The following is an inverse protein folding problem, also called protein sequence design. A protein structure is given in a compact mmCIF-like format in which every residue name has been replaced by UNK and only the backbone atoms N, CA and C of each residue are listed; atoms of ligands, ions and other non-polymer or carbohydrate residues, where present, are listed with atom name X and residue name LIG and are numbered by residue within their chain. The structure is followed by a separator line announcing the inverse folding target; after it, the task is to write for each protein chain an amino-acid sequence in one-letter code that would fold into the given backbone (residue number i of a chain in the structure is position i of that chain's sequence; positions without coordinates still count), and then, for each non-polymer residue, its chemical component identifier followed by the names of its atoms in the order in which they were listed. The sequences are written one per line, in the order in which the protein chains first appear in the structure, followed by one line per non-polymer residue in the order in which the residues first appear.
data_IF_483045884000
#
_entry.id   IF_483045884000
#
_cell.length_a   1.000
_cell.length_b   1.000
_cell.length_c   1.000
_cell.angle_alpha   90.00
_cell.angle_beta   90.00
_cell.angle_gamma   90.00
#
_symmetry.space_group_name_H-M   'P 1'
#
loop_
_entity.id
_entity.type
_entity.pdbx_description
1 polymer ?
#
# COMPACT_ATOMS: atom_id res chain seq x y z
N UNK A 1 31.21 3.12 -22.00
CA UNK A 1 30.79 2.23 -21.62
C UNK A 1 29.49 1.69 -22.41
N UNK A 2 29.65 0.50 -22.66
CA UNK A 2 28.08 0.22 -23.77
C UNK A 2 27.20 0.32 -22.91
N UNK A 3 25.72 1.00 -22.61
CA UNK A 3 24.88 0.75 -21.78
C UNK A 3 24.27 -0.72 -22.41
N UNK A 4 24.08 -1.53 -21.41
CA UNK A 4 23.38 -3.27 -21.78
C UNK A 4 22.51 -2.39 -21.61
N UNK A 5 21.05 -3.16 -22.45
CA UNK A 5 19.81 -2.95 -22.90
C UNK A 5 18.90 -4.21 -22.78
N UNK A 6 18.47 -4.58 -21.38
CA UNK A 6 17.49 -5.46 -21.48
C UNK A 6 16.37 -5.81 -21.56
N UNK A 7 15.99 -6.61 -22.16
CA UNK A 7 14.13 -6.64 -22.56
C UNK A 7 13.44 -6.71 -20.93
N UNK A 8 12.24 -6.13 -20.99
CA UNK A 8 11.66 -6.17 -19.41
C UNK A 8 11.17 -7.07 -18.87
N UNK A 9 11.37 -7.90 -19.77
CA UNK A 9 11.19 -9.51 -18.97
C UNK A 9 12.41 -10.31 -18.16
N UNK A 10 13.64 -9.99 -18.85
CA UNK A 10 14.99 -9.93 -18.13
C UNK A 10 14.95 -9.42 -16.94
N UNK A 11 14.86 -7.72 -16.77
CA UNK A 11 14.72 -7.01 -15.71
C UNK A 11 13.53 -7.29 -14.49
N UNK A 12 12.71 -8.34 -15.13
CA UNK A 12 11.95 -8.88 -13.95
C UNK A 12 12.79 -10.36 -13.41
N UNK A 13 13.39 -10.54 -14.14
CA UNK A 13 13.78 -12.15 -14.05
C UNK A 13 14.88 -11.70 -12.68
N UNK A 14 15.68 -10.48 -12.90
CA UNK A 14 16.64 -9.84 -12.15
C UNK A 14 16.12 -9.42 -10.86
N UNK A 15 15.13 -8.70 -11.06
CA UNK A 15 14.40 -8.10 -9.84
C UNK A 15 13.70 -9.61 -8.88
N UNK A 16 13.27 -10.31 -9.46
CA UNK A 16 12.75 -11.05 -8.62
C UNK A 16 13.73 -12.07 -8.40
N UNK A 17 14.99 -12.38 -8.88
CA UNK A 17 16.00 -13.22 -8.42
C UNK A 17 17.03 -12.49 -7.54
N UNK A 18 16.86 -11.41 -7.24
CA UNK A 18 17.39 -10.43 -6.26
C UNK A 18 16.45 -10.99 -4.82
N UNK A 19 14.86 -10.41 -4.99
CA UNK A 19 13.99 -10.25 -4.53
C UNK A 19 13.56 -9.13 -4.22
N UNK A 20 13.81 -8.00 -4.97
CA UNK A 20 14.23 -6.38 -5.26
C UNK A 20 12.64 -6.22 -5.70
N UNK A 21 12.52 -5.14 -4.89
CA UNK A 21 10.82 -5.10 -5.08
C UNK A 21 10.59 -2.99 -4.72
N UNK A 22 9.93 -2.19 -5.27
CA UNK A 22 10.28 -0.75 -5.04
C UNK A 22 9.94 -0.38 -3.22
N UNK A 23 9.53 -1.36 -3.00
CA UNK A 23 9.47 -1.39 -0.97
C UNK A 23 10.49 -2.02 -0.42
N UNK A 24 11.17 -3.04 -1.18
CA UNK A 24 12.37 -3.61 -0.71
C UNK A 24 13.80 -3.77 -1.61
N UNK A 25 14.48 -2.90 -1.47
CA UNK A 25 15.43 -2.52 -2.01
C UNK A 25 16.96 -2.59 -1.93
N UNK A 26 16.73 -3.84 -0.80
CA UNK A 26 18.22 -4.82 -0.20
C UNK A 26 18.01 -5.94 -0.39
N UNK A 27 18.57 -6.61 -1.46
CA UNK A 27 18.38 -7.91 -1.74
C UNK A 27 18.59 -8.88 -0.93
N UNK A 28 18.05 -9.95 -0.94
CA UNK A 28 17.49 -10.92 0.16
C UNK A 28 18.26 -11.99 -0.39
N UNK A 29 18.63 -12.61 -1.18
CA UNK A 29 19.11 -13.47 -2.50
C UNK A 29 20.19 -13.13 -3.34
N UNK A 30 20.32 -13.89 -3.94
CA UNK A 30 21.04 -14.00 -5.41
C UNK A 30 21.57 -14.88 -6.59
N UNK A 31 20.16 -16.18 -6.02
CA UNK A 31 20.38 -17.59 -7.15
C UNK A 31 18.93 -17.78 -7.62
N UNK A 32 19.18 -17.92 -8.60
CA UNK A 32 17.85 -19.01 -9.78
C UNK A 32 18.06 -20.36 -9.73
N UNK A 33 17.30 -21.19 -9.32
CA UNK A 33 17.53 -22.45 -9.54
C UNK A 33 16.61 -23.08 -10.66
N UNK A 34 17.29 -23.37 -12.32
CA UNK A 34 16.37 -23.61 -13.47
C UNK A 34 16.50 -25.70 -13.54
N UNK A 35 15.98 -26.15 -13.78
CA UNK A 35 15.84 -27.40 -14.01
C UNK A 35 15.35 -27.97 -15.59
N UNK A 36 15.91 -28.36 -15.95
CA UNK A 36 16.09 -28.79 -17.29
C UNK A 36 14.91 -28.53 -18.69
N UNK A 37 14.62 -27.76 -19.37
CA UNK A 37 13.19 -27.60 -20.14
C UNK A 37 12.54 -26.24 -19.35
N UNK A 38 12.97 -25.58 -18.22
CA UNK A 38 12.39 -24.31 -17.22
C UNK A 38 12.37 -23.37 -18.79
N UNK A 39 10.94 -22.95 -18.16
CA UNK A 39 10.55 -21.32 -19.17
C UNK A 39 11.52 -20.25 -19.30
N UNK A 40 12.29 -20.06 -17.88
CA UNK A 40 13.11 -19.23 -17.91
C UNK A 40 14.74 -19.35 -18.34
N UNK A 41 15.14 -20.32 -19.04
CA UNK A 41 16.64 -20.55 -19.00
C UNK A 41 16.95 -19.64 -20.38
N UNK A 42 16.25 -19.17 -21.12
CA UNK A 42 16.89 -18.68 -22.15
C UNK A 42 17.19 -17.44 -21.89
N UNK A 43 16.27 -16.47 -21.33
CA UNK A 43 16.42 -15.41 -20.47
C UNK A 43 17.57 -15.37 -19.33
N UNK A 44 17.46 -16.24 -18.65
CA UNK A 44 18.59 -16.27 -17.84
C UNK A 44 19.88 -16.47 -18.71
N UNK A 45 20.72 -17.61 -19.99
CA UNK A 45 21.42 -17.74 -20.59
C UNK A 45 21.43 -16.32 -20.71
N UNK A 46 20.74 -15.50 -21.75
CA UNK A 46 20.70 -14.69 -22.19
C UNK A 46 21.08 -13.35 -21.16
N UNK A 47 21.11 -13.21 -20.21
CA UNK A 47 21.66 -12.79 -18.93
C UNK A 47 22.95 -12.89 -18.32
N UNK A 48 23.74 -14.28 -18.34
CA UNK A 48 24.85 -14.60 -18.50
C UNK A 48 26.22 -13.97 -19.73
N UNK A 49 24.99 -14.34 -21.12
CA UNK A 49 25.67 -13.37 -22.24
C UNK A 49 26.29 -11.75 -22.03
N UNK A 50 25.27 -11.34 -21.33
CA UNK A 50 25.97 -10.35 -20.64
C UNK A 50 26.37 -9.77 -19.48
N UNK A 51 26.65 -10.53 -19.12
CA UNK A 51 27.31 -10.67 -17.71
C UNK A 51 26.52 -10.22 -16.72
N UNK A 52 25.24 -10.18 -16.61
CA UNK A 52 24.62 -9.50 -15.39
C UNK A 52 24.50 -10.89 -14.82
N UNK A 53 24.62 -11.87 -15.27
CA UNK A 53 24.63 -13.61 -14.18
C UNK A 53 25.59 -13.98 -14.94
N UNK A 54 25.83 -15.64 -14.26
CA UNK A 54 26.66 -16.11 -13.87
C UNK A 54 26.51 -17.55 -14.05
N UNK A 55 26.74 -18.60 -14.20
CA UNK A 55 26.36 -20.14 -14.17
C UNK A 55 27.44 -20.66 -12.24
N UNK A 56 26.33 -20.90 -11.78
CA UNK A 56 27.04 -21.25 -10.51
C UNK A 56 27.13 -22.83 -10.63
N UNK A 57 27.96 -23.37 -9.08
CA UNK A 57 27.75 -25.15 -8.56
C UNK A 57 26.31 -25.02 -8.82
N UNK A 58 26.09 -26.18 -8.92
CA UNK A 58 24.78 -27.08 -8.72
C UNK A 58 24.88 -27.64 -7.40
N UNK A 59 24.39 -27.23 -6.47
CA UNK A 59 24.00 -28.28 -5.28
C UNK A 59 24.05 -29.65 -4.79
N UNK A 60 24.86 -30.60 -4.40
CA UNK A 60 24.78 -31.88 -4.66
C UNK A 60 23.29 -32.89 -4.46
N UNK A 61 22.20 -31.92 -3.59
CA UNK A 61 21.30 -32.65 -3.47
C UNK A 61 19.83 -32.11 -4.62
N UNK A 62 20.52 -31.51 -6.07
CA UNK A 62 19.44 -30.91 -6.63
C UNK A 62 19.67 -32.12 -8.06
N UNK A 63 19.15 -32.15 -8.82
CA UNK A 63 19.19 -32.89 -10.07
C UNK A 63 20.59 -32.49 -10.92
N UNK A 64 21.26 -33.34 -11.53
CA UNK A 64 22.01 -33.01 -12.49
C UNK A 64 22.23 -32.36 -13.60
N UNK A 65 20.74 -32.28 -13.70
CA UNK A 65 20.26 -31.31 -15.16
C UNK A 65 20.20 -30.25 -14.90
N UNK A 66 19.62 -29.33 -13.39
CA UNK A 66 19.06 -28.33 -13.02
C UNK A 66 20.72 -27.61 -12.80
N UNK A 67 20.47 -26.05 -13.29
CA UNK A 67 21.16 -25.46 -13.29
C UNK A 67 21.24 -24.26 -12.19
N UNK A 68 21.83 -23.35 -11.62
CA UNK A 68 21.74 -22.31 -10.77
C UNK A 68 22.71 -21.42 -11.34
N UNK A 69 21.63 -20.04 -11.84
CA UNK A 69 22.64 -19.15 -12.10
C UNK A 69 22.58 -18.05 -10.98
N UNK A 70 24.11 -17.34 -10.98
CA UNK A 70 23.94 -16.04 -9.61
C UNK A 70 23.94 -15.08 -10.38
N UNK A 71 23.36 -13.82 -9.88
CA UNK A 71 23.48 -12.34 -10.44
C UNK A 71 24.47 -11.64 -9.70
N UNK A 72 25.26 -11.36 -10.55
CA UNK A 72 26.46 -10.91 -10.69
C UNK A 72 26.30 -8.75 -9.73
N UNK A 73 27.52 -8.49 -9.40
CA UNK A 73 27.40 -7.24 -8.83
C UNK A 73 27.02 -6.21 -9.42
N UNK A 74 27.59 -6.49 -11.23
CA UNK A 74 26.77 -5.62 -11.96
C UNK A 74 25.28 -5.72 -12.75
N UNK A 75 24.79 -6.77 -12.17
CA UNK A 75 23.46 -7.42 -12.47
C UNK A 75 22.68 -6.79 -11.31
N UNK A 76 23.20 -7.02 -10.23
CA UNK A 76 22.56 -6.03 -8.85
C UNK A 76 22.42 -4.64 -8.85
N UNK A 77 23.21 -4.21 -9.48
CA UNK A 77 23.16 -2.56 -9.32
C UNK A 77 22.44 -2.04 -10.53
N UNK A 78 22.36 -2.78 -12.16
CA UNK A 78 21.72 -2.69 -12.96
C UNK A 78 20.41 -2.93 -12.53
N UNK A 79 19.82 -3.54 -11.62
CA UNK A 79 18.29 -4.37 -11.32
C UNK A 79 17.69 -2.94 -10.50
N UNK A 80 18.97 -2.76 -8.86
CA UNK A 80 18.53 -1.43 -8.87
C UNK A 80 18.24 -0.35 -9.29
N UNK A 81 19.54 0.42 -10.52
CA UNK A 81 18.80 1.43 -10.87
C UNK A 81 17.93 1.19 -11.91
N UNK A 82 17.20 0.40 -12.58
CA UNK A 82 15.87 0.03 -13.01
C UNK A 82 14.81 -0.36 -12.29
N UNK A 83 14.89 -0.13 -11.31
CA UNK A 83 14.03 -0.31 -10.15
C UNK A 83 12.95 1.17 -9.87
N UNK A 84 11.74 1.06 -10.03
CA UNK A 84 10.70 2.03 -9.83
C UNK A 84 10.98 2.68 -8.27
N UNK A 85 10.51 3.95 -8.23
CA UNK A 85 10.49 4.91 -6.61
C UNK A 85 9.58 3.58 -6.15
N UNK A 86 9.82 3.96 -4.97
CA UNK A 86 8.21 3.57 -4.21
C UNK A 86 7.52 4.37 -4.09
N UNK A 87 5.94 3.80 -4.27
CA UNK A 87 4.87 4.30 -4.08
C UNK A 87 4.88 5.41 -2.75
N UNK A 88 4.03 6.21 -2.90
CA UNK A 88 3.64 7.16 -1.50
C UNK A 88 3.28 6.27 -0.74
N UNK A 89 3.53 5.70 0.52
CA UNK A 89 2.54 5.22 1.73
C UNK A 89 1.13 5.54 1.36
N UNK A 90 0.02 4.95 1.32
CA UNK A 90 -1.29 5.52 1.52
C UNK A 90 -1.46 5.46 2.80
N UNK A 91 -2.59 6.08 3.81
CA UNK A 91 -2.67 6.41 5.06
C UNK A 91 -2.63 5.13 5.83
N UNK A 92 -3.32 4.24 5.29
CA UNK A 92 -3.45 3.10 5.97
C UNK A 92 -2.28 2.40 6.31
N UNK A 93 -0.44 2.68 5.64
CA UNK A 93 0.31 1.88 5.40
C UNK A 93 1.15 3.04 6.57
N UNK A 94 0.59 3.84 6.51
CA UNK A 94 1.50 5.11 7.87
C UNK A 94 0.63 4.82 9.26
N UNK A 95 -0.50 4.30 8.83
CA UNK A 95 -1.18 3.36 10.30
C UNK A 95 -0.95 2.58 10.31
N UNK A 96 -0.32 1.58 9.89
CA UNK A 96 0.30 0.24 10.43
C UNK A 96 1.78 0.45 11.16
N UNK A 97 2.62 1.59 10.55
CA UNK A 97 3.27 1.87 11.12
C UNK A 97 3.56 2.63 12.48
N UNK A 98 1.93 3.40 12.85
CA UNK A 98 1.95 4.43 14.21
C UNK A 98 1.80 3.49 15.29
N UNK A 99 2.35 3.54 16.25
CA UNK A 99 2.62 2.69 17.56
C UNK A 99 1.63 3.53 18.38
N UNK A 100 0.33 3.28 18.43
CA UNK A 100 -0.98 3.47 18.97
C UNK A 100 -1.96 2.49 19.50
N UNK A 101 -2.94 2.88 20.28
CA UNK A 101 -4.32 1.77 20.50
C UNK A 101 -5.46 2.40 19.76
N UNK A 102 -4.90 3.18 19.20
CA UNK A 102 -6.23 3.84 18.00
C UNK A 102 -6.59 3.00 17.23
N UNK A 103 -8.18 2.95 16.76
CA UNK A 103 -8.26 2.18 15.56
C UNK A 103 -7.65 3.08 14.44
N UNK A 104 -8.02 2.55 13.13
CA UNK A 104 -7.51 3.38 11.79
C UNK A 104 -8.00 5.00 11.70
N UNK A 105 -9.76 4.93 11.83
CA UNK A 105 -10.66 5.35 11.87
C UNK A 105 -10.09 6.70 12.75
N UNK A 106 -10.24 6.77 14.25
CA UNK A 106 -9.46 7.26 15.13
C UNK A 106 -8.41 8.07 14.81
N UNK A 107 -7.24 7.27 14.42
CA UNK A 107 -5.68 7.78 13.77
C UNK A 107 -6.59 8.71 12.63
N UNK A 108 -6.91 8.22 11.48
CA UNK A 108 -7.51 9.03 10.34
C UNK A 108 -7.70 10.55 10.59
N UNK A 109 -8.67 10.45 11.69
CA UNK A 109 -9.81 11.35 11.81
C UNK A 109 -9.22 12.00 13.01
N UNK A 110 -8.25 12.16 13.87
CA UNK A 110 -7.62 12.71 14.61
C UNK A 110 -8.60 12.93 16.07
N UNK A 111 -9.07 11.74 16.10
CA UNK A 111 -9.82 11.87 17.09
C UNK A 111 -11.64 11.89 17.34
N UNK A 112 -11.58 12.90 15.95
CA UNK A 112 -12.90 12.91 15.09
C UNK A 112 -13.83 11.47 14.87
N UNK A 113 -13.35 11.02 15.41
CA UNK A 113 -14.57 9.69 14.79
C UNK A 113 -16.14 9.84 15.25
N UNK A 114 -16.87 9.95 13.98
CA UNK A 114 -18.40 10.29 14.76
C UNK A 114 -18.69 9.31 15.44
N UNK A 115 -19.18 9.61 16.75
CA UNK A 115 -20.15 8.53 17.36
C UNK A 115 -21.96 8.82 17.72
N UNK A 116 -22.58 7.76 17.62
CA UNK A 116 -23.64 7.58 17.82
C UNK A 116 -24.09 8.15 19.39
N UNK A 117 -25.23 8.45 19.65
CA UNK A 117 -25.78 8.44 21.21
C UNK A 117 -27.14 8.51 21.27
N UNK A 118 -28.07 8.20 21.82
CA UNK A 118 -28.96 7.42 21.62
C UNK A 118 -29.50 8.08 23.22
N UNK A 119 -31.78 8.44 23.44
CA UNK A 119 -32.35 8.71 24.42
C UNK A 119 -33.57 7.48 24.32
N UNK A 120 -33.95 8.00 25.00
CA UNK A 120 -35.69 7.25 25.23
C UNK A 120 -35.54 6.06 26.10
N UNK A 121 -36.70 5.42 25.93
CA UNK A 121 -36.81 4.03 26.50
C UNK A 121 -37.30 2.91 25.53
N UNK A 122 -37.47 1.39 25.92
CA UNK A 122 -38.09 0.86 25.09
C UNK A 122 -39.34 1.12 24.53
N UNK A 123 -39.01 0.40 22.83
CA UNK A 123 -39.94 1.65 21.98
C UNK A 123 -39.70 2.70 21.66
N UNK A 124 -38.87 3.72 22.15
CA UNK A 124 -39.05 4.74 21.60
C UNK A 124 -37.70 6.18 21.64
N UNK A 125 -37.01 4.97 21.00
CA UNK A 125 -35.31 4.89 21.09
C UNK A 125 -35.31 6.00 20.01
N UNK A 126 -34.43 7.54 20.36
CA UNK A 126 -33.86 8.03 19.78
C UNK A 126 -32.26 8.18 19.27
N UNK A 127 -31.92 8.34 18.21
CA UNK A 127 -30.65 8.22 17.80
C UNK A 127 -30.03 9.61 17.42
N UNK A 128 -28.56 10.26 17.88
CA UNK A 128 -28.33 11.30 17.16
C UNK A 128 -26.74 11.05 16.97
N UNK A 129 -26.26 11.43 16.13
CA UNK A 129 -24.77 10.97 15.41
C UNK A 129 -23.83 12.30 15.71
N UNK A 130 -22.68 12.28 16.20
CA UNK A 130 -22.29 13.85 16.40
C UNK A 130 -20.25 13.14 16.54
N UNK A 131 -19.69 14.46 16.52
CA UNK A 131 -18.03 14.21 16.33
C UNK A 131 -17.61 15.40 17.70
N UNK A 132 -16.56 15.37 18.23
CA UNK A 132 -16.03 16.20 18.86
C UNK A 132 -14.23 15.88 19.45
N UNK A 133 -14.20 16.12 19.22
CA UNK A 133 -12.16 16.27 19.71
C UNK A 133 -11.78 15.92 21.28
N UNK A 134 -12.14 17.26 21.98
CA UNK A 134 -12.33 17.10 23.37
C UNK A 134 -13.21 16.68 24.76
N UNK A 135 -14.50 17.09 24.26
CA UNK A 135 -15.68 17.10 25.24
C UNK A 135 -17.23 16.46 24.58
N UNK A 136 -17.48 15.71 24.97
CA UNK A 136 -19.04 14.93 24.67
C UNK A 136 -20.06 16.11 24.55
N UNK A 137 -19.75 17.17 25.68
CA UNK A 137 -21.04 18.15 26.11
C UNK A 137 -20.86 19.10 25.24
N UNK A 138 -19.73 19.50 24.69
CA UNK A 138 -19.79 20.19 23.44
C UNK A 138 -19.09 19.73 22.35
N UNK A 139 -19.64 19.29 21.26
CA UNK A 139 -19.63 18.71 20.09
C UNK A 139 -19.85 19.33 18.77
N UNK A 140 -18.49 19.34 18.15
CA UNK A 140 -18.81 20.26 17.18
C UNK A 140 -19.66 20.33 15.85
N UNK A 141 -19.83 18.93 15.75
CA UNK A 141 -20.64 18.74 14.69
C UNK A 141 -22.10 17.95 15.31
N UNK A 142 -22.78 17.90 15.63
CA UNK A 142 -24.31 17.14 15.88
C UNK A 142 -25.07 17.40 15.12
N UNK A 143 -25.96 16.13 14.50
CA UNK A 143 -27.14 15.78 13.44
C UNK A 143 -28.44 16.25 14.92
N UNK A 144 -29.60 15.75 14.22
CA UNK A 144 -30.49 15.94 15.19
C UNK A 144 -30.97 14.87 15.56
N UNK A 145 -31.66 14.16 16.62
CA UNK A 145 -32.41 13.52 16.97
C UNK A 145 -33.30 12.64 16.04
N UNK A 146 -33.16 11.24 16.02
CA UNK A 146 -33.91 10.85 14.85
C UNK A 146 -34.42 9.39 15.45
N UNK A 147 -35.67 8.26 14.92
CA UNK A 147 -36.12 7.40 15.41
C UNK A 147 -35.11 6.44 14.69
N UNK A 148 -34.56 6.45 13.96
CA UNK A 148 -33.48 4.68 13.07
C UNK A 148 -32.30 5.90 13.24
N UNK A 149 -30.91 5.29 13.18
CA UNK A 149 -29.82 5.23 12.62
C UNK A 149 -29.80 5.88 11.88
N UNK A 150 -30.80 5.56 10.45
CA UNK A 150 -30.10 5.90 9.25
C UNK A 150 -30.44 7.32 8.87
N UNK A 151 -31.71 7.66 9.38
CA UNK A 151 -32.00 9.53 9.48
C UNK A 151 -31.44 10.12 10.41
N UNK A 152 -30.25 9.33 11.71
CA UNK A 152 -29.69 10.53 12.64
C UNK A 152 -28.15 10.40 11.49
N UNK A 153 -27.91 9.51 10.70
CA UNK A 153 -26.29 9.61 9.28
C UNK A 153 -26.58 10.80 8.89
N UNK A 154 -28.27 10.35 7.85
CA UNK A 154 -28.60 11.49 6.83
C UNK A 154 -28.43 13.02 7.63
N UNK A 155 -29.18 13.24 8.91
CA UNK A 155 -29.07 14.49 9.68
C UNK A 155 -28.02 15.05 9.86
N UNK A 156 -26.99 14.14 10.34
CA UNK A 156 -25.52 14.70 11.10
C UNK A 156 -24.26 15.06 9.14
N UNK A 157 -24.83 13.99 8.30
CA UNK A 157 -23.99 14.50 7.24
C UNK A 157 -24.76 15.42 6.53
N UNK A 158 -25.89 16.12 6.91
CA UNK A 158 -26.52 17.80 6.68
C UNK A 158 -25.63 18.93 7.36
N UNK A 159 -25.28 18.44 8.63
CA UNK A 159 -24.63 19.50 9.55
C UNK A 159 -23.36 19.50 9.64
N UNK A 160 -22.37 18.58 9.24
CA UNK A 160 -21.47 18.04 8.73
C UNK A 160 -21.02 19.10 7.58
N UNK A 161 -21.42 19.19 6.26
CA UNK A 161 -21.78 19.77 5.31
C UNK A 161 -21.90 21.05 5.58
N UNK A 162 -22.58 22.09 6.20
CA UNK A 162 -22.63 22.95 6.78
C UNK A 162 -21.64 23.68 8.00
N UNK A 163 -21.28 22.47 8.30
CA UNK A 163 -19.83 23.14 9.52
C UNK A 163 -18.42 23.21 7.98
N UNK A 164 -18.52 22.53 7.49
CA UNK A 164 -17.09 22.51 6.65
C UNK A 164 -17.70 23.70 5.12
N UNK A 165 -18.55 24.09 4.78
CA UNK A 165 -18.87 25.35 4.51
C UNK A 165 -18.88 26.68 4.79
N UNK A 166 -19.14 26.72 6.43
CA UNK A 166 -18.88 28.08 7.16
C UNK A 166 -17.59 28.08 7.78
N UNK A 167 -16.91 27.03 7.85
CA UNK A 167 -15.18 26.69 8.25
C UNK A 167 -14.20 27.23 6.48
N UNK A 168 -15.09 26.86 6.05
CA UNK A 168 -13.81 27.39 4.69
C UNK A 168 -13.63 26.26 4.34
N UNK A 169 -13.63 25.20 4.44
CA UNK A 169 -12.87 23.78 4.47
C UNK A 169 -13.17 23.18 3.49
N UNK A 170 -14.19 23.49 3.02
CA UNK A 170 -14.75 22.80 1.63
C UNK A 170 -13.43 23.20 0.53
N UNK A 171 -12.89 21.59 -0.18
CA UNK A 171 -11.76 21.72 -1.27
C UNK A 171 -13.01 22.06 -2.71
N UNK A 172 -12.45 22.72 -3.37
CA UNK A 172 -13.46 23.25 -4.69
C UNK A 172 -14.20 21.76 -4.86
N UNK A 173 -14.63 21.37 -5.69
CA UNK A 173 -15.32 20.28 -6.26
C UNK A 173 -13.80 20.34 -7.77
N UNK A 174 -13.24 18.96 -7.70
CA UNK A 174 -12.15 19.32 -8.78
C UNK A 174 -13.46 19.31 -9.92
N UNK A 175 -13.34 20.18 -10.88
CA UNK A 175 -13.79 20.48 -12.14
C UNK A 175 -13.39 19.20 -13.08
N UNK A 176 -14.21 18.42 -13.01
CA UNK A 176 -14.14 17.50 -14.44
C UNK A 176 -13.37 18.05 -15.64
N UNK A 177 -12.26 18.20 -15.89
CA UNK A 177 -11.90 18.54 -17.29
C UNK A 177 -12.53 17.67 -18.35
N UNK A 178 -13.45 18.14 -19.07
CA UNK A 178 -14.32 17.64 -20.37
C UNK A 178 -13.62 16.85 -21.38
#
# INVERSE_FOLDING_TARGET
MNQVSIPEQQLRLLHHTLGLRPDQRKSCRNHYLAGAGHYAMPDLEALVEVKLMVIGRTPAFCDPTDVVYHVTEEGERYALDHLPQPPKKSKFEEYLDWDSCDSFGEWLLGGMKPKYEWRGSWGTFEYRMYRCRYSKQHPEVKGEWCRTKKDAKASYKAALRQYHEAAGLRRPAAQKAA
#
